data_IF_846457180500
#
_entry.id   IF_846457180500
#
_cell.length_a   1.000
_cell.length_b   1.000
_cell.length_c   1.000
_cell.angle_alpha   90.00
_cell.angle_beta   90.00
_cell.angle_gamma   90.00
#
_symmetry.space_group_name_H-M   'P 1'
#
loop_
_entity.id
_entity.type
_entity.pdbx_description
1 polymer ?
#
# COMPACT_ATOMS: atom_id res chain seq x y z
N UNK A 1 -1.12 -13.99 -20.12
CA UNK A 1 0.03 -13.91 -19.41
C UNK A 1 0.64 -14.82 -18.84
N UNK A 2 -0.18 -16.25 -19.42
CA UNK A 2 0.57 -17.25 -18.29
C UNK A 2 0.48 -18.34 -19.93
N UNK A 3 0.83 -17.79 -21.22
CA UNK A 3 1.25 -18.48 -22.01
C UNK A 3 3.06 -18.69 -22.42
N UNK A 4 3.48 -19.75 -22.21
CA UNK A 4 4.53 -20.14 -21.72
C UNK A 4 5.77 -19.75 -23.87
N UNK A 5 4.82 -19.68 -24.18
CA UNK A 5 5.30 -19.00 -25.77
C UNK A 5 5.88 -17.64 -25.60
N UNK A 6 5.06 -17.25 -24.83
CA UNK A 6 5.12 -15.13 -25.11
C UNK A 6 5.93 -14.84 -23.68
N UNK A 7 7.11 -14.02 -24.43
CA UNK A 7 8.25 -13.13 -23.57
C UNK A 7 7.54 -11.88 -22.94
N UNK A 8 6.91 -11.67 -21.72
CA UNK A 8 6.09 -10.17 -21.57
C UNK A 8 7.30 -9.27 -20.81
N UNK A 9 7.00 -8.63 -20.89
CA UNK A 9 7.15 -7.05 -20.36
C UNK A 9 6.53 -6.33 -20.10
N UNK A 10 6.23 -5.52 -18.57
CA UNK A 10 7.10 -6.06 -17.39
C UNK A 10 6.76 -7.88 -16.93
N UNK A 11 7.93 -8.21 -16.61
CA UNK A 11 7.87 -9.76 -15.94
C UNK A 11 6.68 -9.93 -15.17
N UNK A 12 6.46 -11.30 -15.04
CA UNK A 12 5.05 -11.66 -14.38
C UNK A 12 5.46 -11.51 -12.84
N UNK A 13 6.70 -11.66 -12.36
CA UNK A 13 7.14 -10.83 -11.12
C UNK A 13 6.67 -9.82 -10.16
N UNK A 14 6.83 -8.77 -11.13
CA UNK A 14 6.49 -7.07 -10.85
C UNK A 14 5.63 -6.86 -10.59
N UNK A 15 4.48 -7.77 -10.43
CA UNK A 15 2.98 -7.71 -9.54
C UNK A 15 3.58 -7.75 -7.87
N UNK A 16 4.21 -8.36 -7.78
CA UNK A 16 4.74 -8.43 -6.13
C UNK A 16 5.40 -7.12 -5.79
N UNK A 17 6.44 -6.47 -5.95
CA UNK A 17 6.63 -5.43 -5.76
C UNK A 17 5.74 -4.17 -5.67
N UNK A 18 4.90 -4.08 -6.87
CA UNK A 18 3.74 -3.74 -7.07
C UNK A 18 2.73 -3.74 -6.95
N UNK A 19 2.67 -4.32 -5.99
CA UNK A 19 1.31 -4.64 -4.82
C UNK A 19 1.55 -4.16 -3.63
N UNK A 20 0.60 -3.27 -3.04
CA UNK A 20 1.35 -2.66 -1.53
C UNK A 20 1.60 -3.45 -0.08
N UNK A 21 0.64 -4.80 -0.88
CA UNK A 21 1.09 -5.94 0.47
C UNK A 21 2.34 -5.73 1.01
N UNK A 22 3.13 -5.67 0.10
CA UNK A 22 4.78 -5.51 0.23
C UNK A 22 5.21 -4.52 1.29
N UNK A 23 4.56 -3.99 1.75
CA UNK A 23 5.09 -2.41 2.57
C UNK A 23 4.56 -2.99 3.98
N UNK A 24 4.04 -3.66 4.61
CA UNK A 24 4.21 -4.50 6.09
C UNK A 24 5.14 -5.16 5.76
N UNK A 25 5.05 -6.16 4.63
CA UNK A 25 6.91 -7.10 4.89
C UNK A 25 8.33 -6.60 4.40
N UNK A 26 7.91 -5.51 3.80
CA UNK A 26 9.36 -4.54 3.83
C UNK A 26 9.69 -3.85 5.28
N UNK A 27 8.56 -3.43 6.40
CA UNK A 27 8.26 -2.58 7.47
C UNK A 27 8.57 -3.50 8.35
N UNK A 28 8.43 -4.94 8.52
CA UNK A 28 8.71 -6.15 9.48
C UNK A 28 10.47 -6.23 9.03
N UNK A 29 11.04 -6.34 7.72
CA UNK A 29 12.45 -6.84 7.31
C UNK A 29 13.23 -5.41 7.55
N UNK A 30 13.17 -4.25 7.98
CA UNK A 30 13.80 -3.26 7.89
C UNK A 30 12.75 -2.09 8.63
N UNK A 31 13.06 -2.62 9.95
CA UNK A 31 12.08 -1.56 11.10
C UNK A 31 12.97 -0.32 11.00
N UNK A 32 11.94 0.63 11.00
CA UNK A 32 12.66 2.44 11.58
C UNK A 32 13.75 2.10 10.04
N UNK A 33 13.75 2.00 9.18
CA UNK A 33 14.36 2.66 8.06
C UNK A 33 13.78 3.32 7.44
N UNK A 34 14.93 4.66 7.43
CA UNK A 34 14.51 5.67 7.05
C UNK A 34 13.52 6.54 6.02
N UNK A 35 13.89 5.45 5.00
CA UNK A 35 12.49 5.38 3.76
C UNK A 35 11.51 5.18 3.84
N UNK A 36 11.24 4.16 5.10
CA UNK A 36 9.67 3.59 5.82
C UNK A 36 8.74 4.57 5.79
N UNK A 37 7.40 4.17 5.80
CA UNK A 37 7.10 4.24 6.70
C UNK A 37 5.87 3.33 7.10
N UNK A 38 5.66 3.25 8.88
CA UNK A 38 5.04 2.09 9.46
C UNK A 38 3.95 1.94 8.69
N UNK A 39 3.57 0.74 8.37
CA UNK A 39 2.56 0.17 7.34
C UNK A 39 2.16 -1.45 8.13
N UNK A 40 1.00 -1.76 7.83
CA UNK A 40 0.32 -2.79 8.68
C UNK A 40 -0.94 -3.36 8.02
N UNK A 41 -1.61 -4.22 8.09
CA UNK A 41 -2.71 -4.90 8.00
C UNK A 41 -4.20 -4.33 7.87
N UNK A 42 -3.67 -4.09 9.73
CA UNK A 42 -4.43 -3.58 10.89
C UNK A 42 -4.22 -2.06 11.06
N UNK A 43 -5.41 -1.37 11.51
CA UNK A 43 -4.92 0.06 12.66
C UNK A 43 -4.39 -0.40 13.87
N UNK A 44 -3.02 0.00 14.21
CA UNK A 44 -2.24 -0.52 15.08
C UNK A 44 -2.17 0.53 16.04
N UNK A 45 -1.79 0.60 17.09
CA UNK A 45 -1.80 1.82 18.02
C UNK A 45 -0.73 2.98 17.65
N UNK A 46 0.61 2.59 17.05
CA UNK A 46 1.47 3.88 16.80
C UNK A 46 1.07 4.86 15.05
N UNK A 47 -0.14 3.62 14.01
CA UNK A 47 -0.61 4.57 12.96
C UNK A 47 -2.00 5.29 13.76
N UNK A 48 -2.28 4.68 14.65
CA UNK A 48 -3.53 5.73 15.83
C UNK A 48 -3.14 6.55 15.96
N UNK A 49 -1.69 7.33 16.58
CA UNK A 49 -1.37 8.37 17.14
C UNK A 49 -0.42 9.10 16.05
N UNK A 50 -0.30 8.66 14.72
CA UNK A 50 0.20 9.45 13.76
C UNK A 50 -0.68 9.94 12.38
N UNK A 51 -2.01 9.11 12.70
CA UNK A 51 -2.85 9.36 11.54
C UNK A 51 -2.44 8.36 10.43
N UNK A 52 -3.34 7.88 9.78
CA UNK A 52 -3.16 6.57 8.59
C UNK A 52 -3.17 6.81 7.44
N UNK A 53 -3.02 6.09 6.07
CA UNK A 53 -3.87 6.02 4.95
C UNK A 53 -4.15 5.03 4.29
N UNK A 54 -5.27 4.85 4.39
CA UNK A 54 -6.03 3.37 3.53
C UNK A 54 -6.10 3.02 2.59
N UNK A 55 -5.27 2.18 1.62
CA UNK A 55 -4.81 1.69 0.65
C UNK A 55 -5.45 0.55 0.27
N UNK A 56 -6.02 0.30 -1.12
CA UNK A 56 -6.31 -1.27 -1.54
C UNK A 56 -4.88 -1.54 -2.48
N UNK A 57 -4.59 -2.83 -1.70
CA UNK A 57 -3.44 -3.50 -2.38
C UNK A 57 -2.97 -3.27 -3.66
N UNK A 58 -3.74 -4.02 -4.38
CA UNK A 58 -3.58 -3.91 -5.98
C UNK A 58 -4.52 -2.35 -6.78
N UNK A 59 -4.84 -1.16 -5.79
CA UNK A 59 -5.05 -0.26 -6.66
C UNK A 59 -4.13 1.18 -7.02
N UNK A 60 -4.78 1.72 -7.99
CA UNK A 60 -3.92 2.53 -8.82
C UNK A 60 -4.60 4.06 -8.40
N UNK A 61 -3.64 4.50 -9.01
CA UNK A 61 -4.31 5.96 -9.41
C UNK A 61 -4.85 7.10 -8.37
N UNK A 62 -4.80 6.91 -7.36
CA UNK A 62 -4.92 7.53 -6.27
C UNK A 62 -6.92 7.03 -5.75
N UNK A 63 -7.12 6.13 -6.73
CA UNK A 63 -8.69 5.43 -6.32
C UNK A 63 -8.78 4.80 -4.95
N UNK A 64 -9.21 5.14 -3.99
CA UNK A 64 -10.39 4.82 -2.88
C UNK A 64 -9.07 5.00 -1.78
N UNK A 65 -8.28 6.75 -1.81
CA UNK A 65 -7.98 6.32 -1.00
C UNK A 65 -8.62 6.99 -0.12
N UNK A 66 -8.44 6.38 1.85
CA UNK A 66 -8.65 7.27 2.95
C UNK A 66 -7.38 7.81 3.75
N UNK A 67 -7.22 8.95 3.81
CA UNK A 67 -6.47 9.78 4.56
C UNK A 67 -7.16 10.12 6.14
N UNK A 68 -6.75 9.48 7.37
CA UNK A 68 -7.27 9.34 8.82
C UNK A 68 -5.93 10.32 9.41
N UNK A 69 -6.17 11.67 10.34
CA UNK A 69 -5.71 12.42 11.01
C UNK A 69 -5.38 11.62 11.79
N UNK A 70 -4.60 12.75 12.62
CA UNK A 70 -4.08 11.68 14.24
C UNK A 70 -5.19 12.48 15.20
N UNK A 71 -6.43 13.38 14.90
CA UNK A 71 -7.91 13.70 15.26
C UNK A 71 -8.88 12.87 14.78
N UNK A 72 -8.55 11.74 14.14
CA UNK A 72 -9.74 10.67 13.48
C UNK A 72 -10.23 11.69 12.56
N UNK A 73 -9.97 12.60 12.19
CA UNK A 73 -10.54 13.16 10.77
C UNK A 73 -10.06 12.77 9.38
N UNK A 74 -11.34 12.26 8.94
CA UNK A 74 -11.21 11.77 7.58
C UNK A 74 -11.32 12.07 6.53
N UNK A 75 -10.34 12.15 5.29
CA UNK A 75 -11.20 12.78 3.81
C UNK A 75 -10.68 11.62 2.97
N UNK A 76 -11.46 11.36 1.91
CA UNK A 76 -11.67 10.37 1.19
C UNK A 76 -11.76 10.98 -0.27
N UNK A 77 -11.02 10.45 -0.67
CA UNK A 77 -11.03 10.49 -2.93
C UNK A 77 -12.06 9.87 -2.86
N UNK A 78 -12.57 9.81 -3.54
CA UNK A 78 -13.69 8.73 -3.98
C UNK A 78 -13.44 8.77 -5.10
N UNK A 79 -13.50 7.17 -6.11
CA UNK A 79 -13.09 6.09 -7.53
C UNK A 79 -13.63 7.31 -8.21
N UNK A 80 -12.94 7.57 -9.34
CA UNK A 80 -13.15 7.99 -10.34
C UNK A 80 -14.13 7.03 -11.50
N UNK A 81 -14.83 7.49 -11.76
CA UNK A 81 -16.20 6.27 -12.60
C UNK A 81 -15.13 6.83 -13.93
#
# INVERSE_FOLDING_TARGET
LLRPEVLVFEPLWTVIPGNKAILPILWSLFPHHRYLLDTDFTVNDELVKTGYAVKPIAGRCGSNIDLVSHHEEVRTKPAVN
#
